data_IF_301400296708
#
_entry.id   IF_301400296708
#
_cell.length_a   1.000
_cell.length_b   1.000
_cell.length_c   1.000
_cell.angle_alpha   90.00
_cell.angle_beta   90.00
_cell.angle_gamma   90.00
#
_symmetry.space_group_name_H-M   'P 1'
#
loop_
_entity.id
_entity.type
_entity.pdbx_description
1 polymer ?
#
# COMPACT_ATOMS: atom_id res chain seq x y z
N UNK A 1 4.73 -2.58 4.54
CA UNK A 1 3.79 -2.75 6.05
C UNK A 1 2.47 -1.98 5.46
N UNK A 2 1.13 -2.33 5.56
CA UNK A 2 0.20 -1.66 5.55
C UNK A 2 -0.28 -0.68 7.06
N UNK A 3 -0.67 0.73 7.13
CA UNK A 3 -0.81 1.09 8.00
C UNK A 3 -2.27 1.79 7.40
N UNK A 4 -3.54 2.04 8.68
CA UNK A 4 -4.65 2.87 8.17
C UNK A 4 -5.02 3.98 8.71
N UNK A 5 -5.18 5.21 8.55
CA UNK A 5 -5.53 6.34 9.48
C UNK A 5 -6.53 7.07 8.51
N UNK A 6 -7.23 8.05 9.16
CA UNK A 6 -8.74 8.74 8.83
C UNK A 6 -7.74 10.17 8.39
N UNK A 7 -8.22 10.29 7.22
CA UNK A 7 -7.70 11.69 6.64
C UNK A 7 -8.74 12.71 7.63
N UNK A 8 -7.80 13.54 8.12
CA UNK A 8 -8.09 14.46 8.85
C UNK A 8 -9.03 15.15 8.40
N UNK A 9 -8.80 16.39 7.22
CA UNK A 9 -9.08 17.53 6.43
C UNK A 9 -8.85 17.34 5.07
N UNK A 10 -9.56 18.14 4.31
CA UNK A 10 -9.04 17.73 2.93
C UNK A 10 -8.35 18.73 1.81
N UNK A 11 -8.59 20.05 2.87
CA UNK A 11 -7.15 20.75 2.16
C UNK A 11 -5.98 20.15 2.93
N UNK A 12 -5.99 19.58 3.82
CA UNK A 12 -4.20 19.37 4.96
C UNK A 12 -4.18 18.40 3.85
N UNK A 13 -5.03 17.17 3.51
CA UNK A 13 -4.46 16.14 2.62
C UNK A 13 -4.34 16.56 1.22
N UNK A 14 -5.04 17.41 0.32
CA UNK A 14 -4.59 17.93 -0.95
C UNK A 14 -3.20 18.58 -1.00
N UNK A 15 -2.51 19.37 0.15
CA UNK A 15 -1.69 19.98 0.13
C UNK A 15 -0.63 19.05 0.31
N UNK A 16 -0.73 18.15 1.44
CA UNK A 16 0.25 17.32 2.05
C UNK A 16 0.61 16.31 0.28
N UNK A 17 -0.25 15.68 0.27
CA UNK A 17 -0.45 14.75 -0.90
C UNK A 17 1.04 15.41 -2.53
N UNK A 18 0.10 16.31 -2.89
CA UNK A 18 0.40 16.97 -3.64
C UNK A 18 1.84 17.79 -3.02
N UNK A 19 2.02 18.29 -2.06
CA UNK A 19 3.17 18.85 -1.91
C UNK A 19 4.46 18.00 -1.25
N UNK A 20 4.52 16.82 -1.07
CA UNK A 20 5.47 15.87 -0.58
C UNK A 20 5.64 15.02 -2.27
N UNK A 21 5.70 15.33 -3.02
CA UNK A 21 6.44 14.88 -4.59
C UNK A 21 7.50 15.21 -4.55
N UNK A 22 8.01 14.44 -3.81
CA UNK A 22 9.69 15.03 -3.75
C UNK A 22 10.38 15.03 -5.20
N UNK A 23 9.72 15.09 -6.64
CA UNK A 23 10.35 14.44 -7.27
C UNK A 23 10.95 15.75 -8.17
N UNK A 24 12.19 15.23 -9.62
CA UNK A 24 12.37 16.32 -10.36
C UNK A 24 11.49 16.85 -11.09
N UNK A 25 11.36 17.46 -11.95
CA UNK A 25 10.31 17.66 -13.10
C UNK A 25 10.01 16.74 -13.78
N UNK A 26 10.96 15.69 -14.42
CA UNK A 26 11.06 14.74 -14.86
C UNK A 26 10.30 13.38 -14.11
N UNK A 27 10.01 13.33 -12.75
CA UNK A 27 9.17 12.68 -12.06
C UNK A 27 8.00 13.26 -11.36
N UNK A 28 7.42 14.78 -12.36
CA UNK A 28 6.21 14.99 -11.70
C UNK A 28 5.12 14.14 -12.58
N UNK A 29 4.96 13.24 -13.20
CA UNK A 29 4.51 12.56 -13.87
C UNK A 29 3.80 11.00 -13.29
N UNK A 30 4.76 10.65 -12.03
CA UNK A 30 4.43 9.93 -11.54
C UNK A 30 3.91 10.09 -9.73
N UNK A 31 3.28 11.48 -9.52
CA UNK A 31 3.14 11.66 -8.47
C UNK A 31 1.80 11.85 -7.78
N UNK A 32 1.21 11.29 -8.32
CA UNK A 32 -0.20 10.90 -8.19
C UNK A 32 -0.79 10.63 -9.16
N UNK A 33 -1.96 8.94 -8.84
CA UNK A 33 -2.64 8.78 -9.95
C UNK A 33 -3.88 8.44 -9.48
N UNK A 34 -4.93 8.89 -10.03
CA UNK A 34 -6.44 7.87 -9.73
C UNK A 34 -6.57 6.38 -9.79
N UNK A 35 -6.78 5.62 -8.90
CA UNK A 35 -7.33 4.29 -8.79
C UNK A 35 -8.77 4.61 -8.78
N UNK A 36 -9.60 3.13 -9.16
CA UNK A 36 -10.31 2.22 -8.68
C UNK A 36 -11.69 2.71 -9.51
N UNK A 37 -12.90 1.37 -9.91
CA UNK A 37 -14.00 2.41 -10.60
C UNK A 37 -14.37 3.33 -10.68
N UNK A 38 -14.89 3.78 -9.15
CA UNK A 38 -15.34 4.42 -8.57
C UNK A 38 -14.78 6.18 -9.25
N UNK A 39 -12.97 5.82 -9.26
CA UNK A 39 -13.00 7.20 -10.17
C UNK A 39 -13.01 7.13 -11.15
N UNK A 40 -13.02 6.37 -12.14
CA UNK A 40 -13.82 5.76 -13.49
C UNK A 40 -15.07 6.41 -13.68
N UNK A 41 -15.75 6.01 -12.90
CA UNK A 41 -17.33 6.29 -13.21
C UNK A 41 -17.75 7.88 -12.81
N UNK A 42 -16.64 8.36 -12.07
CA UNK A 42 -16.94 9.55 -11.79
C UNK A 42 -15.69 11.08 -13.39
N UNK A 43 -15.50 9.84 -13.98
CA UNK A 43 -14.23 10.64 -15.14
C UNK A 43 -13.25 11.23 -14.37
N UNK A 44 -12.83 10.49 -13.46
CA UNK A 44 -11.01 10.73 -12.89
C UNK A 44 -10.28 9.65 -13.67
N UNK A 45 -9.45 10.29 -14.47
CA UNK A 45 -8.13 9.46 -14.65
C UNK A 45 -7.49 9.98 -14.93
N UNK A 46 -6.06 9.20 -15.10
CA UNK A 46 -4.57 9.67 -14.79
C UNK A 46 -4.36 10.70 -13.80
N UNK A 47 -3.80 11.34 -13.67
CA UNK A 47 -2.92 12.39 -12.90
C UNK A 47 -4.11 12.97 -12.05
N UNK A 48 -3.69 12.66 -10.85
CA UNK A 48 -4.48 13.43 -9.63
C UNK A 48 -3.92 15.06 -9.78
N UNK A 49 -5.63 15.76 -10.08
CA UNK A 49 -5.18 16.84 -9.74
C UNK A 49 -5.39 17.72 -8.04
N UNK A 50 -4.66 18.58 -7.91
CA UNK A 50 -4.62 18.57 -5.97
C UNK A 50 -5.87 18.96 -5.71
N UNK A 51 -6.85 20.30 -7.17
CA UNK A 51 -8.34 21.06 -6.51
C UNK A 51 -9.04 20.46 -6.62
N UNK A 52 -8.97 19.03 -7.97
CA UNK A 52 -9.98 17.81 -7.81
C UNK A 52 -10.10 16.89 -6.71
N UNK A 53 -9.07 17.03 -6.37
CA UNK A 53 -8.72 15.69 -5.06
C UNK A 53 -9.22 16.58 -4.31
N UNK A 54 -9.32 17.88 -3.50
CA UNK A 54 -9.50 18.41 -2.38
C UNK A 54 -11.41 18.56 -2.64
N UNK A 55 -11.77 19.00 -3.52
CA UNK A 55 -13.27 18.51 -4.14
C UNK A 55 -13.75 17.40 -3.26
N UNK A 56 -12.90 16.41 -4.11
CA UNK A 56 -13.35 14.60 -3.82
C UNK A 56 -13.51 14.47 -2.22
N UNK A 57 -12.61 15.13 -1.62
CA UNK A 57 -12.38 14.51 -0.33
C UNK A 57 -13.82 15.74 0.82
N UNK A 58 -14.16 16.79 -0.09
CA UNK A 58 -15.10 17.06 0.61
C UNK A 58 -16.33 17.18 0.15
N UNK A 59 -16.53 15.67 -0.33
CA UNK A 59 -17.67 15.08 -0.93
C UNK A 59 -18.57 15.77 -2.04
N UNK A 60 -17.56 16.54 -2.89
CA UNK A 60 -18.41 17.65 -4.20
C UNK A 60 -17.56 16.26 -5.35
N UNK A 61 -18.72 16.45 -5.89
CA UNK A 61 -18.50 15.72 -7.45
C UNK A 61 -18.37 16.61 -8.57
N UNK A 62 -17.81 16.09 -9.57
CA UNK A 62 -17.49 16.51 -10.65
C UNK A 62 -18.94 16.99 -11.61
N UNK A 63 -20.09 16.03 -11.45
CA UNK A 63 -21.00 16.41 -12.10
C UNK A 63 -22.12 17.86 -11.07
N UNK A 64 -21.50 17.94 -9.97
CA UNK A 64 -22.20 19.15 -8.89
C UNK A 64 -22.66 18.75 -8.04
N UNK A 65 -23.12 17.20 -8.20
CA UNK A 65 -23.76 16.83 -6.59
C UNK A 65 -22.88 16.75 -5.80
N UNK A 66 -23.66 16.81 -4.17
CA UNK A 66 -22.73 16.48 -3.01
C UNK A 66 -23.22 15.36 -2.56
N UNK A 67 -22.17 14.47 -1.67
CA UNK A 67 -22.12 13.22 -0.65
C UNK A 67 -22.05 13.72 0.39
N UNK A 68 -23.15 13.13 1.26
CA UNK A 68 -23.73 13.34 2.41
C UNK A 68 -24.46 14.57 2.58
N UNK A 69 -25.06 15.29 3.56
CA UNK A 69 -26.08 15.89 3.88
C UNK A 69 -25.14 17.74 4.48
N UNK A 70 -26.35 18.62 3.46
CA UNK A 70 -25.55 19.94 3.56
C UNK A 70 -25.68 20.31 5.48
N UNK A 71 -24.47 20.95 5.62
CA UNK A 71 -24.74 21.69 6.89
C UNK A 71 -23.53 20.26 8.07
N UNK A 72 -23.40 19.07 7.97
CA UNK A 72 -22.44 18.38 8.20
C UNK A 72 -21.27 17.75 7.81
N UNK A 73 -20.31 17.80 8.75
CA UNK A 73 -18.94 17.63 8.47
C UNK A 73 -18.83 16.37 7.88
N UNK A 74 -18.07 16.63 6.11
CA UNK A 74 -18.19 15.50 5.92
C UNK A 74 -16.79 14.65 5.93
N UNK A 75 -16.86 13.06 6.44
CA UNK A 75 -15.36 12.61 6.96
C UNK A 75 -14.22 12.94 5.29
N UNK A 76 -13.42 13.22 4.91
CA UNK A 76 -12.65 13.16 3.96
C UNK A 76 -12.55 11.96 3.37
N UNK A 77 -11.58 10.99 4.15
CA UNK A 77 -11.48 9.73 3.75
C UNK A 77 -10.70 8.78 4.58
N UNK A 78 -10.02 7.86 3.96
CA UNK A 78 -9.30 6.79 4.53
C UNK A 78 -7.84 6.92 4.26
N UNK A 79 -6.69 7.31 4.65
CA UNK A 79 -5.37 6.63 4.43
C UNK A 79 -5.19 5.66 4.32
N UNK A 80 -4.42 4.44 3.14
CA UNK A 80 -3.95 3.07 3.50
C UNK A 80 -3.04 3.25 2.29
N UNK A 81 -1.73 3.49 4.14
CA UNK A 81 -0.25 3.42 3.80
C UNK A 81 0.19 2.38 3.62
N UNK A 82 1.01 1.81 1.88
CA UNK A 82 1.69 0.80 2.07
C UNK A 82 2.97 1.16 1.85
N UNK A 83 3.86 0.49 3.28
CA UNK A 83 4.65 1.26 3.10
C UNK A 83 6.08 -0.58 2.79
N UNK A 84 6.94 -0.31 1.35
CA UNK A 84 7.38 -1.55 0.89
C UNK A 84 8.52 -1.40 2.19
N UNK A 85 9.19 -3.09 2.18
CA UNK A 85 10.02 -3.80 3.29
C UNK A 85 12.06 -2.74 3.05
N UNK A 86 12.38 -2.27 4.00
CA UNK A 86 13.57 -1.34 4.02
C UNK A 86 14.49 -1.93 3.17
N UNK A 87 14.80 -3.15 2.79
CA UNK A 87 16.13 -3.72 1.67
C UNK A 87 15.48 -3.17 0.37
N UNK A 88 14.17 -3.87 0.04
CA UNK A 88 13.77 -3.23 -1.09
C UNK A 88 14.03 -1.89 -1.49
N UNK A 89 13.46 -1.03 -0.56
CA UNK A 89 13.83 0.51 0.00
C UNK A 89 15.06 0.76 -0.92
N UNK A 90 15.88 0.16 0.26
CA UNK A 90 17.42 0.54 -0.25
C UNK A 90 17.98 0.53 -1.92
N UNK A 91 17.58 -1.23 -2.40
CA UNK A 91 17.32 -1.65 -3.56
C UNK A 91 17.31 -0.71 -4.85
N UNK A 92 15.74 -0.58 -4.76
CA UNK A 92 15.38 0.54 -5.38
C UNK A 92 15.72 2.26 -5.54
N UNK A 93 15.84 2.40 -4.57
CA UNK A 93 16.01 4.11 -3.88
C UNK A 93 17.53 4.69 -3.65
N UNK A 94 18.46 3.35 -3.45
CA UNK A 94 20.13 3.67 -3.27
C UNK A 94 20.17 2.78 -5.11
N UNK A 95 20.12 1.94 -5.40
CA UNK A 95 20.55 1.16 -6.35
C UNK A 95 20.03 1.44 -7.54
N UNK A 96 19.13 2.40 -7.81
CA UNK A 96 18.40 2.61 -8.61
C UNK A 96 17.18 1.92 -9.42
N UNK A 97 17.47 0.64 -9.05
CA UNK A 97 16.28 0.16 -9.85
C UNK A 97 14.57 0.30 -9.25
N UNK A 98 14.16 1.03 -10.33
CA UNK A 98 12.85 1.86 -10.11
C UNK A 98 11.84 0.26 -10.69
N UNK A 99 11.81 -0.42 -11.49
CA UNK A 99 10.94 -1.92 -11.20
C UNK A 99 10.71 -2.46 -10.67
N UNK A 100 11.57 -2.48 -9.20
CA UNK A 100 10.71 -2.59 -8.22
C UNK A 100 10.25 -1.96 -7.44
N UNK A 101 9.96 -0.80 -7.74
CA UNK A 101 8.87 0.42 -7.11
C UNK A 101 7.65 0.01 -7.92
N UNK A 102 8.19 -0.09 -9.69
CA UNK A 102 6.75 -0.52 -10.15
C UNK A 102 6.08 -1.60 -10.44
N UNK A 103 6.89 -3.00 -9.48
CA UNK A 103 6.29 -3.92 -9.14
C UNK A 103 5.37 -3.72 -7.79
N UNK A 104 6.04 -2.90 -6.77
CA UNK A 104 5.09 -2.57 -5.99
C UNK A 104 4.17 -1.51 -6.15
N UNK A 105 3.80 -0.68 -6.66
CA UNK A 105 3.12 0.00 -7.11
C UNK A 105 1.92 -1.04 -7.89
N UNK A 106 2.07 -2.04 -8.69
CA UNK A 106 1.56 -2.95 -9.48
C UNK A 106 0.46 -4.01 -8.09
N UNK A 107 0.93 -4.55 -7.42
CA UNK A 107 0.73 -4.96 -6.23
C UNK A 107 0.16 -4.55 -5.31
N UNK A 108 0.15 -3.40 -4.99
CA UNK A 108 -1.00 -2.41 -4.36
C UNK A 108 -2.27 -1.98 -5.49
N UNK A 109 -1.81 -1.90 -6.44
CA UNK A 109 -3.20 -1.66 -7.09
C UNK A 109 -3.82 -2.14 -7.21
N UNK A 110 -3.45 -3.71 -7.74
CA UNK A 110 -4.10 -4.92 -7.71
C UNK A 110 -5.02 -4.96 -6.04
N UNK A 111 -4.23 -5.11 -5.02
CA UNK A 111 -5.02 -5.40 -3.94
C UNK A 111 -6.00 -4.03 -3.60
N UNK A 112 -5.60 -3.25 -4.14
CA UNK A 112 -6.64 -1.65 -4.17
C UNK A 112 -8.15 -2.41 -5.04
N UNK A 113 -7.79 -3.11 -6.41
CA UNK A 113 -8.87 -3.24 -6.86
C UNK A 113 -9.60 -4.78 -6.10
N UNK A 114 -8.89 -5.38 -5.29
CA UNK A 114 -9.48 -6.50 -4.80
C UNK A 114 -10.42 -6.00 -3.52
N UNK A 115 -9.73 -5.00 -2.99
CA UNK A 115 -10.63 -4.27 -1.84
C UNK A 115 -12.13 -3.66 -2.30
N UNK A 116 -11.51 -2.88 -3.15
CA UNK A 116 -13.12 -2.25 -3.97
C UNK A 116 -13.95 -3.19 -4.36
N UNK A 117 -13.95 -4.66 -5.31
CA UNK A 117 -15.03 -5.53 -5.32
C UNK A 117 -15.16 -6.56 -4.26
N UNK A 118 -15.17 -5.89 -3.06
CA UNK A 118 -15.26 -7.07 -1.84
C UNK A 118 -15.35 -6.39 -0.79
N UNK A 119 -14.85 -4.94 -0.51
CA UNK A 119 -14.94 -4.47 0.55
C UNK A 119 -15.70 -3.19 0.76
N UNK A 120 -16.08 -2.94 -0.39
CA UNK A 120 -16.68 -1.58 -0.64
C UNK A 120 -17.64 -1.37 -0.41
N UNK A 121 -18.81 -0.67 0.39
CA UNK A 121 -19.83 -0.39 1.63
C UNK A 121 -20.41 0.72 0.89
N UNK A 122 -22.04 0.88 1.36
CA UNK A 122 -22.66 2.24 1.87
C UNK A 122 -23.67 1.80 2.75
N UNK A 123 -24.60 2.69 3.13
CA UNK A 123 -25.56 2.91 3.73
C UNK A 123 -26.32 3.19 3.15
N UNK A 124 -27.64 2.29 2.89
CA UNK A 124 -29.06 3.11 1.96
C UNK A 124 -30.19 2.64 2.77
N UNK A 125 -31.54 3.91 2.69
CA UNK A 125 -32.42 3.17 2.43
C UNK A 125 -32.97 2.32 1.55
N UNK A 126 -33.64 1.71 2.63
CA UNK A 126 -34.42 0.52 1.44
C UNK A 126 -35.56 -0.04 1.86
N UNK A 127 -37.07 0.89 1.30
CA UNK A 127 -37.82 0.54 2.10
C UNK A 127 -38.21 1.19 3.48
N UNK A 128 -38.07 2.11 4.27
CA UNK A 128 -38.27 2.92 5.43
C UNK A 128 -36.89 1.95 6.34
N UNK A 129 -36.10 1.01 6.22
CA UNK A 129 -34.67 0.44 6.61
C UNK A 129 -33.54 0.58 6.29
N UNK A 130 -32.69 1.31 7.07
CA UNK A 130 -31.28 1.51 6.39
C UNK A 130 -30.59 0.40 6.68
N UNK A 131 -30.08 -0.13 5.49
CA UNK A 131 -29.72 -1.41 5.16
C UNK A 131 -27.86 -0.87 4.60
N UNK A 132 -26.94 -2.09 4.58
CA UNK A 132 -25.67 -1.81 4.22
C UNK A 132 -25.84 -2.45 2.96
N UNK A 133 -24.85 -1.72 1.71
CA UNK A 133 -24.95 -2.60 0.43
C UNK A 133 -23.74 -2.23 0.09
N UNK A 134 -23.57 -3.53 -0.58
CA UNK A 134 -22.12 -3.50 -1.64
C UNK A 134 -22.41 -2.34 -2.78
N UNK A 135 -21.33 -2.06 -2.85
CA UNK A 135 -20.80 -1.02 -3.97
C UNK A 135 -20.06 -1.14 -5.16
N UNK A 136 -18.72 -2.19 -4.97
CA UNK A 136 -18.21 -3.08 -5.73
C UNK A 136 -17.06 -1.13 -6.29
N UNK A 137 -17.07 -0.36 -6.33
CA UNK A 137 -16.55 1.01 -6.38
C UNK A 137 -16.03 1.90 -5.46
N UNK A 138 -14.60 1.95 -5.51
CA UNK A 138 -13.74 3.16 -4.27
C UNK A 138 -13.21 4.40 -5.58
N UNK A 139 -13.16 5.35 -4.80
CA UNK A 139 -12.13 6.82 -5.06
C UNK A 139 -10.65 6.94 -4.76
N UNK A 140 -10.18 6.68 -5.35
CA UNK A 140 -8.86 6.43 -4.95
C UNK A 140 -7.93 7.16 -5.54
N UNK A 141 -7.18 8.12 -4.93
CA UNK A 141 -5.86 8.99 -5.13
C UNK A 141 -4.82 7.94 -4.84
N UNK A 142 -3.74 7.61 -5.50
CA UNK A 142 -2.67 6.80 -5.46
C UNK A 142 -1.79 7.58 -5.28
N UNK A 143 -0.50 7.74 -4.31
CA UNK A 143 0.56 8.73 -4.39
C UNK A 143 1.79 8.08 -3.98
N UNK A 144 3.06 8.08 -4.73
CA UNK A 144 3.97 7.55 -4.17
C UNK A 144 5.29 8.64 -3.79
N UNK A 145 5.82 7.83 -2.68
CA UNK A 145 6.45 8.38 -1.74
C UNK A 145 7.93 7.99 -1.49
N UNK A 146 9.49 8.20 -1.07
CA UNK A 146 10.65 7.43 -1.23
C UNK A 146 10.86 7.83 -0.10
N UNK A 147 10.96 9.40 0.96
CA UNK A 147 11.69 9.03 2.01
C UNK A 147 10.53 8.84 3.43
N UNK A 148 11.10 8.70 4.85
CA UNK A 148 10.39 8.79 5.70
C UNK A 148 10.85 10.54 6.78
N UNK A 149 10.44 10.68 7.51
CA UNK A 149 10.87 12.00 7.95
C UNK A 149 12.14 12.22 8.18
N UNK A 150 12.70 11.40 9.07
CA UNK A 150 14.17 11.56 9.12
C UNK A 150 15.12 11.58 7.40
N UNK A 151 14.47 11.67 6.61
CA UNK A 151 14.63 11.92 4.77
C UNK A 151 15.67 10.19 4.36
N UNK A 152 15.31 9.32 5.20
CA UNK A 152 15.85 8.20 4.36
C UNK A 152 15.14 7.31 3.51
N UNK A 153 15.57 6.56 2.86
CA UNK A 153 15.19 5.70 1.87
C UNK A 153 13.90 4.92 2.39
N UNK A 154 12.57 4.96 1.81
CA UNK A 154 11.70 4.49 1.96
C UNK A 154 10.51 4.46 0.77
N UNK A 155 10.32 3.48 0.67
CA UNK A 155 9.49 3.93 -0.71
C UNK A 155 8.36 3.31 -0.16
N UNK A 156 6.76 4.28 -0.18
CA UNK A 156 5.94 4.31 0.49
C UNK A 156 4.81 4.40 -0.79
N UNK A 157 3.14 4.16 -0.60
CA UNK A 157 2.32 5.10 -1.26
C UNK A 157 1.04 5.14 -0.51
N UNK A 158 0.61 6.05 -0.56
CA UNK A 158 -0.26 6.61 0.01
C UNK A 158 -1.85 6.04 -1.15
N UNK A 159 -2.34 5.28 -0.47
CA UNK A 159 -3.62 4.86 -1.34
C UNK A 159 -5.12 5.87 -0.31
N UNK A 160 -5.40 7.17 -0.51
CA UNK A 160 -6.48 8.12 -0.35
C UNK A 160 -7.48 6.97 -1.02
N UNK A 161 -8.47 6.54 -0.28
CA UNK A 161 -9.59 6.16 -0.43
C UNK A 161 -10.42 7.32 -0.12
N UNK A 162 -11.00 7.99 -0.90
CA UNK A 162 -12.64 9.60 -0.66
C UNK A 162 -13.39 8.44 0.36
N UNK A 163 -14.14 9.47 0.63
CA UNK A 163 -15.58 8.67 1.54
C UNK A 163 -16.62 8.78 0.50
N UNK A 164 -15.95 8.28 -0.76
CA UNK A 164 -17.14 8.25 -1.87
C UNK A 164 -17.25 7.30 -2.43
N UNK A 165 -18.45 6.77 -2.52
CA UNK A 165 -18.80 5.31 -3.29
C UNK A 165 -20.28 5.80 -4.27
N UNK A 166 -20.35 5.06 -5.44
CA UNK A 166 -22.01 5.35 -6.22
C UNK A 166 -22.69 3.78 -5.55
N UNK A 167 -23.59 3.98 -5.11
CA UNK A 167 -24.65 3.11 -4.89
C UNK A 167 -25.14 2.34 -5.93
N UNK A 168 -25.64 1.41 -6.03
CA UNK A 168 -26.92 0.34 -7.41
C UNK A 168 -27.67 1.10 -8.13
N UNK A 169 -28.09 2.70 -7.22
CA UNK A 169 -28.91 3.26 -8.18
C UNK A 169 -28.17 4.58 -9.07
N UNK A 170 -27.30 4.81 -9.16
CA UNK A 170 -26.51 5.80 -9.29
C UNK A 170 -26.12 6.92 -8.82
N UNK A 171 -26.43 6.76 -7.04
CA UNK A 171 -26.59 8.07 -6.50
C UNK A 171 -24.79 8.16 -5.71
N UNK A 172 -24.32 8.84 -5.95
CA UNK A 172 -23.08 9.33 -4.83
C UNK A 172 -23.61 8.95 -3.34
N UNK A 173 -22.88 8.35 -2.41
CA UNK A 173 -22.88 8.29 -1.32
C UNK A 173 -21.40 8.16 -0.42
N UNK A 174 -21.81 8.30 1.03
CA UNK A 174 -20.66 8.04 1.92
C UNK A 174 -20.11 6.52 1.50
N UNK A 175 -18.88 6.24 1.76
CA UNK A 175 -18.58 4.95 1.64
C UNK A 175 -18.27 4.48 3.43
N UNK A 176 -18.82 3.41 3.38
CA UNK A 176 -18.66 2.66 4.68
C UNK A 176 -17.34 1.74 4.97
N UNK A 177 -16.31 2.74 5.74
CA UNK A 177 -15.07 2.09 5.76
C UNK A 177 -14.40 0.74 7.04
N UNK A 178 -15.82 0.46 7.91
CA UNK A 178 -15.22 -0.54 8.36
C UNK A 178 -14.46 -1.92 8.09
N UNK A 179 -14.65 -2.30 7.11
CA UNK A 179 -13.93 -3.31 6.19
C UNK A 179 -12.46 -2.87 5.74
N UNK A 180 -12.38 -1.94 5.58
CA UNK A 180 -11.16 -1.56 5.10
C UNK A 180 -9.83 -1.55 6.42
N UNK A 181 -10.46 -0.98 7.74
CA UNK A 181 -10.09 -1.44 8.98
C UNK A 181 -10.07 -2.90 9.03
N UNK A 182 -10.81 -3.40 9.11
CA UNK A 182 -10.77 -4.80 9.43
C UNK A 182 -9.91 -5.38 8.91
N UNK A 183 -9.86 -5.64 7.69
CA UNK A 183 -9.04 -5.84 7.01
C UNK A 183 -7.28 -5.96 6.38
N UNK A 184 -6.85 -4.90 7.40
CA UNK A 184 -5.56 -4.19 6.77
C UNK A 184 -4.10 -5.29 6.91
N UNK A 185 -4.94 -6.30 7.90
CA UNK A 185 -3.82 -7.48 7.71
C UNK A 185 -3.82 -8.22 6.68
N UNK A 186 -4.77 -8.50 5.76
CA UNK A 186 -5.18 -9.35 4.91
C UNK A 186 -4.88 -8.47 3.34
N UNK A 187 -5.18 -7.12 3.68
CA UNK A 187 -4.85 -6.67 2.33
C UNK A 187 -3.09 -6.26 2.45
N UNK A 188 -2.46 -6.03 3.52
CA UNK A 188 -0.94 -6.36 3.49
C UNK A 188 -0.26 -7.46 2.77
N UNK A 189 -0.62 -8.58 3.32
CA UNK A 189 -0.51 -9.89 2.96
C UNK A 189 -0.66 -10.19 1.49
N UNK A 190 -1.93 -9.89 1.00
CA UNK A 190 -1.80 -9.53 -0.21
C UNK A 190 -0.71 -8.86 -0.97
N UNK A 191 -1.19 -7.57 -0.84
CA UNK A 191 -0.20 -7.00 -1.60
C UNK A 191 1.81 -7.57 -1.60
N UNK A 192 2.45 -8.04 -0.63
CA UNK A 192 3.34 -8.79 -0.16
C UNK A 192 3.32 -9.83 -1.18
N UNK A 193 1.89 -10.82 -1.21
CA UNK A 193 2.35 -11.97 -1.99
C UNK A 193 2.43 -12.06 -3.13
N UNK A 194 1.70 -10.71 -3.72
CA UNK A 194 1.48 -10.00 -5.23
C UNK A 194 3.42 -9.31 -5.93
N UNK A 195 4.12 -8.83 -4.78
CA UNK A 195 5.01 -8.03 -4.70
C UNK A 195 6.33 -9.19 -4.62
N UNK A 196 5.99 -10.38 -3.68
CA UNK A 196 6.83 -11.11 -3.99
C UNK A 196 7.47 -11.59 -5.52
N UNK A 197 6.20 -12.24 -5.51
CA UNK A 197 5.79 -12.71 -6.98
C UNK A 197 6.83 -12.19 -8.09
N UNK A 198 6.25 -11.04 -8.25
CA UNK A 198 7.18 -9.68 -8.99
C UNK A 198 8.77 -9.44 -8.81
N UNK A 199 9.05 -9.50 -7.63
CA UNK A 199 10.81 -9.35 -7.53
C UNK A 199 11.13 -10.81 -7.95
N UNK A 200 11.16 -12.00 -7.29
CA UNK A 200 11.48 -13.36 -7.97
C UNK A 200 11.08 -13.41 -9.21
N UNK A 201 10.09 -12.78 -9.92
CA UNK A 201 10.42 -12.77 -11.33
C UNK A 201 11.53 -11.67 -11.91
N UNK A 202 11.97 -10.92 -11.48
CA UNK A 202 12.97 -9.51 -11.48
C UNK A 202 14.28 -10.82 -11.59
N UNK A 203 14.36 -11.78 -10.82
CA UNK A 203 15.85 -12.66 -10.28
C UNK A 203 16.51 -12.49 -9.12
N UNK A 204 15.19 -12.06 -8.11
CA UNK A 204 15.67 -11.20 -6.82
C UNK A 204 15.18 -12.52 -5.60
N UNK A 205 16.46 -12.54 -5.26
CA UNK A 205 16.10 -13.99 -3.72
C UNK A 205 15.74 -13.16 -2.49
N UNK A 206 14.52 -14.08 -1.66
CA UNK A 206 14.26 -13.81 -0.50
C UNK A 206 14.83 -14.15 0.46
N UNK A 207 14.77 -13.44 1.64
CA UNK A 207 15.78 -13.56 2.55
C UNK A 207 14.65 -13.24 3.56
N UNK A 208 14.92 -12.73 4.98
CA UNK A 208 14.24 -13.04 6.20
C UNK A 208 12.85 -12.68 5.68
N UNK A 209 11.78 -13.60 6.39
CA UNK A 209 10.44 -13.34 6.22
C UNK A 209 9.54 -13.04 7.89
N UNK A 210 8.55 -12.07 8.03
CA UNK A 210 7.95 -12.05 9.23
C UNK A 210 6.53 -13.12 9.10
N UNK A 211 6.40 -13.10 10.26
CA UNK A 211 5.14 -14.08 10.62
C UNK A 211 3.77 -13.26 9.77
N UNK A 212 3.97 -11.86 9.61
CA UNK A 212 2.96 -11.56 8.69
C UNK A 212 3.27 -11.05 7.25
N UNK A 213 3.91 -11.90 6.79
CA UNK A 213 4.37 -12.21 5.35
C UNK A 213 5.00 -11.07 4.59
N UNK A 214 5.90 -9.82 4.98
CA UNK A 214 6.59 -9.21 5.01
C UNK A 214 7.77 -9.52 4.91
N UNK A 215 8.52 -9.40 3.92
CA UNK A 215 10.13 -10.48 3.38
C UNK A 215 11.06 -8.95 3.07
N UNK A 216 12.17 -9.57 3.42
CA UNK A 216 13.48 -8.55 3.02
C UNK A 216 13.80 -9.17 1.96
N UNK A 217 14.78 -8.60 0.83
CA UNK A 217 16.01 -8.89 0.03
C UNK A 217 16.84 -9.93 0.50
N UNK A 218 17.37 -10.95 -0.14
CA UNK A 218 18.60 -11.65 -0.22
C UNK A 218 19.59 -10.40 -0.26
N UNK A 219 20.51 -10.54 0.43
CA UNK A 219 21.95 -9.61 0.37
C UNK A 219 22.08 -8.95 1.05
N UNK A 220 21.12 -8.40 1.69
CA UNK A 220 21.01 -6.76 2.40
C UNK A 220 20.69 -7.19 3.91
N UNK A 221 21.89 -6.70 4.48
CA UNK A 221 21.82 -7.08 6.15
C UNK A 221 21.46 -6.42 6.82
N UNK A 222 20.77 -7.10 7.98
CA UNK A 222 20.03 -6.34 8.57
C UNK A 222 20.59 -5.11 9.38
N UNK A 223 22.16 -4.95 9.82
CA UNK A 223 23.20 -3.90 10.26
C UNK A 223 22.46 -2.48 8.96
N UNK A 224 22.78 -2.83 7.58
CA UNK A 224 22.23 -2.16 6.88
C UNK A 224 20.82 -1.72 6.68
N UNK A 225 19.85 -2.68 6.85
CA UNK A 225 18.70 -1.79 6.93
C UNK A 225 18.67 -0.99 8.29
N UNK A 226 18.96 -1.52 9.63
CA UNK A 226 18.75 -0.63 10.49
C UNK A 226 19.85 0.99 10.33
N UNK A 227 20.75 1.02 9.84
CA UNK A 227 21.64 1.90 9.80
C UNK A 227 20.33 3.27 8.86
N UNK A 228 19.47 2.47 8.18
CA UNK A 228 18.75 3.10 7.33
C UNK A 228 17.40 3.41 7.35
N UNK A 229 17.22 2.78 9.25
CA UNK A 229 15.82 2.84 9.64
C UNK A 229 15.99 3.48 11.28
N UNK A 230 16.57 4.87 11.25
CA UNK A 230 16.57 5.77 12.88
C UNK A 230 15.36 5.93 12.88
N UNK A 231 14.41 7.07 12.22
CA UNK A 231 13.45 7.21 12.48
C UNK A 231 12.50 5.51 13.14
N UNK A 232 12.64 4.41 13.14
CA UNK A 232 12.05 3.09 13.88
C UNK A 232 12.75 2.92 15.19
N UNK A 233 14.06 3.33 15.12
CA UNK A 233 14.55 3.57 16.10
C UNK A 233 14.75 3.86 17.54
N UNK A 234 14.13 5.26 17.11
CA UNK A 234 13.35 6.63 17.77
C UNK A 234 11.95 6.09 18.16
N UNK A 235 11.21 5.68 17.94
CA UNK A 235 9.99 4.84 17.96
C UNK A 235 10.03 4.13 18.84
N UNK A 236 10.70 2.58 18.87
CA UNK A 236 11.37 2.23 20.30
C UNK A 236 12.04 2.34 21.12
N UNK A 237 12.72 3.74 21.08
CA UNK A 237 13.49 4.18 21.97
C UNK A 237 11.82 4.87 22.86
N UNK A 238 11.12 5.18 22.11
CA UNK A 238 10.24 6.16 22.80
C UNK A 238 9.28 5.28 23.61
N UNK A 239 8.89 4.45 23.15
CA UNK A 239 7.52 3.06 23.21
C UNK A 239 8.09 2.49 24.62
N UNK A 240 9.92 2.00 24.61
CA UNK A 240 10.68 1.50 25.37
C UNK A 240 10.30 2.07 27.42
N UNK A 241 10.37 3.65 26.74
CA UNK A 241 10.61 4.26 28.10
C UNK A 241 8.82 4.69 28.55
N UNK A 242 7.90 4.09 27.66
CA UNK A 242 6.15 4.18 27.86
C UNK A 242 5.88 3.17 28.91
N UNK A 243 5.07 3.29 29.94
CA UNK A 243 4.36 2.57 30.76
C UNK A 243 3.32 1.54 29.95
N UNK A 244 3.00 1.72 29.15
CA UNK A 244 1.81 1.33 28.47
C UNK A 244 2.36 0.77 26.65
N UNK A 245 1.58 -0.91 26.88
CA UNK A 245 2.01 -1.72 25.73
C UNK A 245 1.11 -1.61 25.11
N UNK A 246 1.20 -2.22 23.77
CA UNK A 246 0.11 -2.49 22.49
C UNK A 246 -0.23 -1.28 21.72
N UNK A 247 -1.15 -1.91 20.59
CA UNK A 247 -0.86 -0.64 19.34
C UNK A 247 -1.19 0.09 19.85
N UNK A 248 -2.05 0.86 20.62
CA UNK A 248 -2.19 2.28 21.12
C UNK A 248 -1.10 3.27 21.16
N UNK A 249 -0.43 1.98 21.87
CA UNK A 249 1.35 3.10 22.58
C UNK A 249 2.37 3.59 21.70
N UNK A 250 2.04 2.55 20.36
CA UNK A 250 2.97 2.21 19.06
C UNK A 250 2.33 3.56 18.52
N UNK A 251 1.46 3.76 18.37
CA UNK A 251 1.16 4.90 17.70
C UNK A 251 0.90 5.98 18.60
N UNK A 252 0.61 6.53 19.84
CA UNK A 252 1.56 7.46 20.77
C UNK A 252 2.57 7.37 20.88
N UNK A 253 3.98 6.87 20.73
CA UNK A 253 5.23 6.95 21.02
C UNK A 253 5.70 7.36 18.93
N UNK A 254 4.47 7.16 18.10
CA UNK A 254 5.12 7.63 17.07
C UNK A 254 4.58 8.79 16.78
N UNK A 255 3.62 9.21 17.54
CA UNK A 255 3.11 10.83 17.37
C UNK A 255 4.50 11.87 18.24
N UNK A 256 4.71 11.43 19.58
CA UNK A 256 5.58 11.69 20.66
C UNK A 256 6.90 12.04 19.70
N UNK A 257 7.62 11.23 18.72
CA UNK A 257 8.84 11.37 18.67
C UNK A 257 8.69 12.43 16.92
N UNK A 258 7.33 12.62 16.64
CA UNK A 258 7.36 13.33 15.52
C UNK A 258 7.64 14.68 15.48
N UNK A 259 9.08 14.44 14.63
CA UNK A 259 9.34 15.98 14.53
C UNK A 259 9.08 16.47 13.08
N UNK A 260 9.12 18.41 12.99
CA UNK A 260 8.65 18.95 12.14
C UNK A 260 9.29 18.06 10.61
N UNK A 261 8.27 18.51 9.55
CA UNK A 261 8.71 18.00 8.18
C UNK A 261 9.67 19.08 7.61
N UNK A 262 10.82 18.21 7.17
CA UNK A 262 11.80 19.20 6.56
C UNK A 262 11.59 18.74 5.33
N UNK A 263 11.57 20.02 4.30
CA UNK A 263 11.50 19.94 2.80
C UNK A 263 12.71 19.86 2.48
N UNK A 264 12.89 18.75 1.59
CA UNK A 264 14.02 18.88 0.75
C UNK A 264 14.23 19.40 -0.59
N UNK A 265 15.45 20.55 -0.30
CA UNK A 265 15.27 21.55 -1.28
C UNK A 265 16.45 20.54 -2.61
N UNK A 266 17.14 19.89 -1.37
CA UNK A 266 18.51 19.13 -2.92
C UNK A 266 18.22 17.64 -3.06
N UNK A 267 17.17 17.43 -3.82
CA UNK A 267 17.38 15.83 -4.49
C UNK A 267 18.56 15.29 -4.33
N UNK A 268 19.59 15.92 -5.23
CA UNK A 268 20.45 14.88 -5.45
C UNK A 268 21.48 15.33 -4.68
N UNK A 269 21.79 16.05 -3.48
CA UNK A 269 22.50 16.04 -2.17
C UNK A 269 21.66 15.05 -1.71
N UNK A 270 20.72 14.94 -1.02
CA UNK A 270 20.24 13.63 -0.50
C UNK A 270 20.52 12.41 -1.26
N UNK A 271 20.02 12.02 -2.37
CA UNK A 271 20.54 10.78 -3.20
C UNK A 271 22.14 10.40 -2.99
N UNK A 272 22.67 11.30 -3.19
CA UNK A 272 24.69 11.45 -2.87
C UNK A 272 24.80 11.09 -1.47
N UNK A 273 24.24 11.50 -0.39
CA UNK A 273 24.37 11.25 1.01
C UNK A 273 23.77 9.67 1.57
N UNK A 274 22.75 9.08 0.79
CA UNK A 274 22.49 7.84 1.06
C UNK A 274 23.41 6.92 -0.21
N UNK A 275 23.87 7.01 -1.00
CA UNK A 275 25.03 6.29 -1.85
C UNK A 275 26.09 6.29 -0.97
N UNK A 276 26.61 7.66 -0.11
CA UNK A 276 28.56 7.19 0.56
C UNK A 276 27.82 6.63 1.60
N UNK A 277 27.03 6.90 2.32
CA UNK A 277 26.32 6.09 3.43
C UNK A 277 26.21 4.41 3.35
N UNK A 278 25.59 3.98 2.00
CA UNK A 278 25.44 2.84 1.38
C UNK A 278 27.04 2.06 1.32
N UNK A 279 27.83 2.90 0.94
CA UNK A 279 29.24 2.56 0.62
C UNK A 279 30.20 2.39 1.85
N UNK A 280 29.73 3.41 2.70
CA UNK A 280 30.26 3.24 4.04
C UNK A 280 30.03 1.91 4.68
N UNK A 281 28.76 1.30 4.66
CA UNK A 281 28.10 -0.18 4.91
C UNK A 281 28.47 -1.32 4.61
N UNK A 282 29.22 -1.26 3.57
CA UNK A 282 29.94 -1.74 2.34
C UNK A 282 28.59 -2.55 1.41
N UNK A 283 27.31 -1.36 0.92
CA UNK A 283 26.15 -2.40 0.56
C UNK A 283 26.16 -2.12 -0.82
N UNK A 284 26.54 -3.11 -1.65
CA UNK A 284 26.85 -3.02 -3.21
C UNK A 284 25.55 -3.35 -3.91
N UNK A 285 24.56 -2.04 -3.66
CA UNK A 285 23.20 -2.51 -4.66
C UNK A 285 23.62 -2.72 -6.18
N UNK A 286 24.73 -2.19 -7.10
CA UNK A 286 25.04 -2.69 -8.07
C UNK A 286 25.12 -4.37 -8.58
N UNK A 287 26.28 -4.81 -7.84
CA UNK A 287 26.49 -6.38 -7.85
C UNK A 287 25.08 -7.20 -7.32
N UNK A 288 24.30 -6.52 -5.96
CA UNK A 288 23.17 -7.42 -5.91
C UNK A 288 21.80 -7.16 -7.41
N UNK A 289 21.87 -5.79 -7.95
CA UNK A 289 20.64 -5.60 -9.41
C UNK A 289 21.00 -7.11 -10.62
N UNK A 290 22.96 -6.65 -10.53
CA UNK A 290 23.16 -7.68 -11.88
C UNK A 290 23.38 -9.22 -11.46
N UNK A 291 23.35 -9.52 -9.85
CA UNK A 291 22.98 -11.08 -10.01
C UNK A 291 21.77 -11.00 -10.15
N UNK A 292 20.61 -10.34 -9.89
CA UNK A 292 19.24 -10.25 -9.88
C UNK A 292 18.96 -10.45 -11.66
N UNK A 293 19.50 -9.71 -12.35
CA UNK A 293 19.54 -9.77 -14.00
C UNK A 293 19.94 -11.19 -14.59
N UNK A 294 21.02 -11.52 -14.15
CA UNK A 294 21.68 -12.96 -14.68
C UNK A 294 20.89 -13.96 -14.42
N UNK A 295 20.06 -13.94 -12.97
CA UNK A 295 19.56 -14.63 -12.64
C UNK A 295 17.93 -14.91 -13.43
N UNK A 296 17.41 -13.53 -13.70
CA UNK A 296 16.33 -13.54 -14.52
C UNK A 296 16.34 -14.17 -15.92
N UNK A 297 17.50 -13.67 -16.35
CA UNK A 297 18.23 -14.03 -18.08
C UNK A 297 18.22 -15.88 -18.30
N UNK A 298 18.74 -16.44 -17.11
CA UNK A 298 18.87 -17.57 -16.81
C UNK A 298 18.08 -18.58 -16.86
N UNK A 299 16.61 -17.88 -16.17
CA UNK A 299 14.95 -18.39 -15.81
C UNK A 299 14.05 -18.73 -17.07
N UNK A 300 14.89 -17.72 -17.81
CA UNK A 300 13.92 -17.54 -19.27
C UNK A 300 14.18 -18.44 -20.25
N UNK A 301 15.76 -19.42 -20.02
CA UNK A 301 15.61 -20.95 -20.77
C UNK A 301 15.14 -22.05 -19.89
N UNK A 302 14.98 -22.43 -18.89
CA UNK A 302 14.15 -23.39 -17.97
C UNK A 302 12.84 -22.69 -17.46
N UNK A 303 11.35 -22.58 -18.68
CA UNK A 303 10.52 -21.94 -17.57
C UNK A 303 9.83 -23.52 -17.31
N UNK A 304 9.77 -23.43 -15.82
CA UNK A 304 8.82 -24.30 -15.28
C UNK A 304 7.10 -23.89 -16.12
N UNK A 305 6.42 -25.19 -16.40
CA UNK A 305 5.49 -25.29 -17.27
C UNK A 305 4.02 -24.12 -16.05
N UNK A 306 3.13 -23.90 -16.74
CA UNK A 306 2.13 -22.76 -16.04
C UNK A 306 1.62 -23.95 -15.36
N UNK A 307 1.39 -25.61 -15.55
CA UNK A 307 0.86 -26.12 -14.51
C UNK A 307 2.03 -26.29 -13.39
N UNK A 308 3.12 -26.04 -13.61
CA UNK A 308 4.02 -26.42 -12.27
C UNK A 308 3.67 -24.77 -11.39
N UNK A 309 3.83 -23.70 -12.39
CA UNK A 309 3.48 -22.80 -11.09
C UNK A 309 2.12 -22.68 -10.34
N UNK A 310 1.01 -23.05 -11.24
CA UNK A 310 -0.47 -23.02 -10.61
C UNK A 310 -0.16 -24.15 -9.67
N UNK A 311 0.38 -24.65 -9.65
CA UNK A 311 0.18 -25.74 -8.40
C UNK A 311 1.19 -25.54 -7.09
N UNK A 312 2.13 -24.75 -7.60
CA UNK A 312 2.71 -24.06 -6.63
C UNK A 312 2.06 -23.10 -5.95
N UNK A 313 1.82 -21.68 -6.82
CA UNK A 313 0.75 -21.16 -6.14
C UNK A 313 -0.54 -21.74 -5.38
N UNK A 314 -1.40 -22.49 -6.09
CA UNK A 314 -2.09 -23.74 -5.55
C UNK A 314 -2.15 -24.05 -3.98
N UNK A 315 -1.01 -24.84 -3.49
CA UNK A 315 -0.87 -25.57 -2.65
C UNK A 315 -0.15 -24.17 -1.46
N UNK A 316 0.83 -22.87 -2.10
CA UNK A 316 0.79 -22.25 -1.32
C UNK A 316 -0.65 -21.02 -0.61
N UNK A 317 -1.44 -20.81 -1.75
CA UNK A 317 -2.37 -20.45 -1.21
C UNK A 317 -3.38 -21.25 -0.59
N UNK A 318 -3.09 -22.24 -0.57
CA UNK A 318 -4.60 -23.04 0.29
C UNK A 318 -3.79 -23.58 1.76
N UNK A 319 -2.60 -23.23 1.68
CA UNK A 319 -1.70 -23.57 2.96
C UNK A 319 -2.15 -22.06 3.84
N UNK A 320 -2.35 -20.80 3.21
CA UNK A 320 -1.85 -19.66 3.25
C UNK A 320 -3.27 -19.23 3.98
N UNK A 321 -4.75 -19.61 3.28
CA UNK A 321 -5.55 -19.37 3.27
C UNK A 321 -6.60 -20.25 4.64
N UNK A 322 -5.77 -21.57 4.79
CA UNK A 322 -6.20 -22.61 6.07
C UNK A 322 -5.63 -21.64 7.19
N UNK A 323 -4.58 -21.27 7.26
CA UNK A 323 -3.98 -20.52 8.25
C UNK A 323 -4.50 -19.15 8.80
N UNK A 324 -5.19 -18.75 7.65
CA UNK A 324 -5.70 -17.62 8.00
C UNK A 324 -7.19 -17.55 8.22
N UNK A 325 -8.14 -18.89 7.87
CA UNK A 325 -9.41 -18.97 8.50
C UNK A 325 -9.54 -19.79 9.74
N UNK A 326 -8.38 -20.66 9.87
CA UNK A 326 -7.94 -21.30 11.46
C UNK A 326 -8.03 -20.01 12.57
N UNK A 327 -7.11 -18.64 12.35
CA UNK A 327 -6.71 -18.03 13.25
C UNK A 327 -7.53 -17.23 13.26
N UNK A 328 -8.83 -16.62 12.10
CA UNK A 328 -9.78 -15.80 12.31
C UNK A 328 -11.06 -16.66 13.47
N UNK A 329 -11.44 -18.20 13.57
CA UNK A 329 -11.92 -18.57 13.72
C UNK A 329 -13.51 -19.14 12.77
N UNK A 330 -13.04 -18.94 11.51
CA UNK A 330 -13.91 -19.33 10.04
C UNK A 330 -14.01 -20.76 10.28
N UNK A 331 -15.38 -21.18 10.19
CA UNK A 331 -16.03 -22.28 10.09
C UNK A 331 -15.61 -23.07 8.21
N UNK A 332 -15.34 -24.25 7.92
CA UNK A 332 -15.35 -24.78 6.94
C UNK A 332 -17.04 -24.26 6.17
N UNK A 333 -17.32 -23.57 5.04
CA UNK A 333 -18.66 -23.03 4.47
C UNK A 333 -18.68 -21.69 4.32
N UNK A 334 -17.94 -20.85 5.41
CA UNK A 334 -18.17 -19.69 5.03
C UNK A 334 -17.75 -19.08 3.84
N UNK A 335 -18.09 -18.05 2.98
CA UNK A 335 -18.13 -17.59 1.65
C UNK A 335 -16.44 -16.65 1.33
N UNK A 336 -15.76 -17.17 2.41
CA UNK A 336 -14.15 -16.75 2.43
C UNK A 336 -13.39 -17.52 2.01
N UNK A 337 -13.92 -19.04 2.22
CA UNK A 337 -12.95 -20.06 1.89
C UNK A 337 -13.28 -20.32 0.36
N UNK A 338 -11.95 -20.91 -0.22
CA UNK A 338 -12.39 -21.14 -1.57
C UNK A 338 -12.97 -22.51 -1.49
N UNK A 339 -13.84 -22.89 -2.24
CA UNK A 339 -14.80 -24.38 -2.65
C UNK A 339 -13.58 -24.88 -3.12
N UNK A 340 -13.22 -26.21 -2.45
CA UNK A 340 -12.72 -27.14 -3.44
C UNK A 340 -13.41 -27.72 -4.67
N UNK A 341 -12.23 -26.70 -5.71
CA UNK A 341 -12.53 -27.08 -7.19
C UNK A 341 -12.39 -28.76 -7.35
N UNK A 342 -11.93 -29.61 -6.77
CA UNK A 342 -11.08 -31.12 -7.21
C UNK A 342 -12.75 -32.14 -6.76
N UNK A 343 -13.56 -31.60 -6.72
CA UNK A 343 -14.68 -32.62 -6.59
C UNK A 343 -15.82 -32.27 -7.75
N UNK A 344 -15.30 -32.18 -9.38
CA UNK A 344 -16.53 -32.45 -10.01
C UNK A 344 -15.58 -33.08 -10.72
N UNK A 345 -15.65 -34.37 -10.84
CA UNK A 345 -15.66 -35.59 -11.79
C UNK A 345 -16.56 -36.03 -12.71
N UNK A 346 -16.90 -36.78 -13.21
CA UNK A 346 -18.33 -36.25 -14.19
C UNK A 346 -19.73 -37.20 -13.84
#
# INVERSE_FOLDING_TARGET
MLSVANVRTAGGAATYFAADNYYTRADADRSGEWVGKGAEILGLDGRVDAKQFEAILKGLLPDGNRVGSEGRDHRAGTDLTFSMPKSWSLIALVGGDNRIIDAYRDAVKETLHWAEKNLAETRMDVKGREKVVHTGNLVVGLFQHDTNRNQEPNAHFHAVVANVTQGPDGKGRALRNDKLWAHNTLLNAMTMARFRLSVEKLGYEIGEQSKHGNFEAAGVSREQRDAFSTRRAEVLAQLARMDTKGPGATDAATLMTRAAKVTIQDRAALSRSWADKATELGFDATALIARANARAASNIGGVPTLSDKVQQLASHGKEWATAIAERLGVKQGDPLVPRDLSRRSP
#
